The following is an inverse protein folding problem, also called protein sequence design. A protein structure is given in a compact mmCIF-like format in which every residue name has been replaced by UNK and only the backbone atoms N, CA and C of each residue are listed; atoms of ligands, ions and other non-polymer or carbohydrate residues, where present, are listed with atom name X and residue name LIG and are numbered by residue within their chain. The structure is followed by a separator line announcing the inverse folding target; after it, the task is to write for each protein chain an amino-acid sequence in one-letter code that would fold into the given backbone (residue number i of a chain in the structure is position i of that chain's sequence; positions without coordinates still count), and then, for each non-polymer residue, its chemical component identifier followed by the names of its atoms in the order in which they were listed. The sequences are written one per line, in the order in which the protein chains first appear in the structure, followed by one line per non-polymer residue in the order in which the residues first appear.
data_IF_744255811738
#
_entry.id   IF_744255811738
#
_cell.length_a   1.000
_cell.length_b   1.000
_cell.length_c   1.000
_cell.angle_alpha   90.00
_cell.angle_beta   90.00
_cell.angle_gamma   90.00
#
_symmetry.space_group_name_H-M   'P 1'
#
loop_
_entity.id
_entity.type
_entity.pdbx_description
1 polymer ?
#
# COMPACT_ATOMS: atom_id res chain seq x y z
N UNK A 1 -47.78 -20.77 -21.20
CA UNK A 1 -47.05 -18.95 -21.54
C UNK A 1 -45.92 -19.54 -21.42
N UNK A 2 -44.65 -19.84 -21.75
CA UNK A 2 -43.57 -20.60 -22.00
C UNK A 2 -43.14 -19.08 -21.46
N UNK A 3 -41.81 -19.14 -20.67
CA UNK A 3 -40.98 -18.04 -20.29
C UNK A 3 -39.65 -18.07 -20.95
N UNK A 4 -39.38 -17.52 -21.88
CA UNK A 4 -38.35 -18.06 -22.50
C UNK A 4 -36.63 -17.60 -22.49
N UNK A 5 -36.07 -18.66 -22.13
CA UNK A 5 -34.34 -18.27 -21.42
C UNK A 5 -33.63 -17.18 -22.59
N UNK A 6 -34.42 -16.16 -23.12
CA UNK A 6 -33.42 -15.13 -23.81
C UNK A 6 -33.48 -14.00 -23.09
N UNK A 7 -33.95 -13.77 -22.18
CA UNK A 7 -33.70 -12.88 -20.85
C UNK A 7 -32.17 -12.57 -20.43
N UNK A 8 -31.73 -13.90 -19.90
CA UNK A 8 -30.55 -14.00 -18.85
C UNK A 8 -29.01 -13.63 -19.58
N UNK A 9 -29.51 -13.69 -20.47
CA UNK A 9 -27.99 -13.41 -21.83
C UNK A 9 -27.46 -11.48 -22.03
N UNK A 10 -28.75 -10.64 -22.00
CA UNK A 10 -28.86 -9.44 -21.99
C UNK A 10 -28.48 -9.05 -20.90
N UNK A 11 -27.83 -9.63 -19.37
CA UNK A 11 -28.05 -9.06 -18.46
C UNK A 11 -26.01 -9.20 -17.70
N UNK A 12 -25.56 -9.81 -18.45
CA UNK A 12 -24.53 -10.73 -18.57
C UNK A 12 -23.50 -9.36 -19.03
N UNK A 13 -23.82 -9.10 -20.20
CA UNK A 13 -23.11 -7.79 -20.35
C UNK A 13 -22.90 -6.52 -19.79
N UNK A 14 -23.73 -6.15 -19.21
CA UNK A 14 -23.08 -4.93 -18.51
C UNK A 14 -22.36 -5.29 -16.80
N UNK A 15 -22.03 -6.57 -16.66
CA UNK A 15 -21.44 -6.59 -15.56
C UNK A 15 -19.63 -5.61 -15.97
N UNK A 16 -19.27 -5.34 -14.87
CA UNK A 16 -17.95 -4.55 -15.24
C UNK A 16 -16.86 -5.60 -15.15
N UNK A 17 -15.97 -5.65 -16.49
CA UNK A 17 -15.41 -7.24 -16.42
C UNK A 17 -14.42 -7.20 -14.96
N UNK A 18 -14.03 -6.20 -13.86
CA UNK A 18 -13.35 -6.39 -12.89
C UNK A 18 -13.81 -6.96 -11.73
N UNK A 19 -15.19 -7.14 -11.93
CA UNK A 19 -16.31 -7.74 -11.19
C UNK A 19 -16.39 -9.16 -11.54
N UNK A 20 -16.54 -9.20 -12.57
CA UNK A 20 -15.85 -10.87 -12.77
C UNK A 20 -15.04 -11.73 -12.54
N UNK A 21 -13.56 -11.29 -12.68
CA UNK A 21 -12.60 -11.16 -12.00
C UNK A 21 -12.38 -11.81 -11.02
N UNK A 22 -12.81 -10.95 -9.74
CA UNK A 22 -12.94 -11.09 -8.68
C UNK A 22 -13.85 -12.11 -8.29
N UNK A 23 -14.93 -12.44 -8.73
CA UNK A 23 -16.37 -13.39 -8.18
C UNK A 23 -15.32 -14.72 -8.84
N UNK A 24 -14.78 -14.89 -10.18
CA UNK A 24 -13.96 -16.11 -10.35
C UNK A 24 -13.30 -16.87 -9.64
N UNK A 25 -12.16 -15.12 -8.82
CA UNK A 25 -11.40 -15.36 -7.79
C UNK A 25 -11.48 -15.71 -6.65
N UNK A 26 -12.81 -15.56 -6.02
CA UNK A 26 -13.49 -15.73 -5.02
C UNK A 26 -13.98 -17.16 -4.59
N UNK A 27 -14.69 -17.44 -5.96
CA UNK A 27 -15.41 -18.73 -6.23
C UNK A 27 -13.70 -19.86 -6.19
N UNK A 28 -12.63 -19.16 -6.48
CA UNK A 28 -11.48 -20.53 -6.61
C UNK A 28 -10.90 -20.37 -5.39
N UNK A 29 -11.01 -19.61 -5.03
CA UNK A 29 -10.38 -19.29 -3.53
C UNK A 29 -11.03 -20.08 -2.52
N UNK A 30 -12.18 -19.94 -2.76
CA UNK A 30 -13.19 -20.83 -1.54
C UNK A 30 -13.71 -22.35 -2.52
N UNK A 31 -13.07 -22.77 -3.13
CA UNK A 31 -13.17 -24.44 -3.65
C UNK A 31 -11.96 -24.72 -3.69
N UNK A 32 -10.71 -23.97 -2.90
CA UNK A 32 -9.38 -24.93 -2.09
C UNK A 32 -9.78 -25.13 -1.23
N UNK A 33 -9.18 -27.18 -1.78
CA UNK A 33 -9.73 -27.47 -0.04
C UNK A 33 -9.19 -27.17 1.28
N UNK A 34 -8.14 -26.70 1.52
CA UNK A 34 -7.44 -26.24 2.72
C UNK A 34 -7.92 -24.99 3.26
N UNK A 35 -9.14 -24.46 2.36
CA UNK A 35 -9.81 -23.44 2.91
C UNK A 35 -10.63 -23.42 4.26
N UNK A 36 -11.22 -24.35 3.85
CA UNK A 36 -11.91 -25.21 4.96
C UNK A 36 -11.82 -26.48 5.21
N UNK A 37 -10.87 -26.76 6.05
CA UNK A 37 -10.17 -27.50 6.63
C UNK A 37 -11.20 -29.11 7.37
N UNK A 38 -12.06 -27.83 8.20
CA UNK A 38 -12.54 -28.43 9.22
C UNK A 38 -14.46 -28.70 8.97
N UNK A 39 -14.94 -27.40 7.81
CA UNK A 39 -16.32 -27.52 7.22
C UNK A 39 -16.69 -28.11 6.28
N UNK A 40 -17.87 -28.75 5.85
CA UNK A 40 -18.17 -29.53 4.47
C UNK A 40 -18.34 -28.54 3.98
N UNK A 41 -17.36 -28.26 2.47
CA UNK A 41 -17.59 -26.93 2.08
C UNK A 41 -18.72 -26.96 1.20
N UNK A 42 -19.96 -26.90 1.51
CA UNK A 42 -20.85 -26.23 0.17
C UNK A 42 -20.17 -25.38 -0.99
N UNK A 43 -19.05 -25.23 -1.58
CA UNK A 43 -19.43 -24.50 -2.38
C UNK A 43 -20.70 -23.29 -2.41
N UNK A 44 -19.69 -22.05 -2.13
CA UNK A 44 -20.62 -20.71 -2.12
C UNK A 44 -20.55 -20.63 -3.10
N UNK A 45 -21.95 -20.79 -4.07
CA UNK A 45 -22.06 -20.51 -5.28
C UNK A 45 -22.77 -19.15 -5.31
N UNK A 46 -22.03 -18.04 -5.36
CA UNK A 46 -22.67 -16.58 -5.20
C UNK A 46 -22.81 -16.83 -6.82
N UNK A 47 -24.31 -16.65 -6.85
CA UNK A 47 -25.17 -16.79 -8.10
C UNK A 47 -25.00 -14.80 -8.14
N UNK A 48 -24.16 -14.86 -8.96
CA UNK A 48 -24.09 -12.70 -9.69
C UNK A 48 -25.58 -12.27 -9.36
N UNK A 49 -26.64 -13.24 -9.37
CA UNK A 49 -27.91 -12.50 -9.80
C UNK A 49 -28.19 -12.11 -8.28
N UNK A 50 -27.82 -12.77 -7.25
CA UNK A 50 -28.24 -12.20 -5.66
C UNK A 50 -27.69 -10.91 -5.44
N UNK A 51 -26.33 -10.89 -5.94
CA UNK A 51 -25.38 -10.02 -5.58
C UNK A 51 -26.11 -8.61 -6.46
N UNK A 52 -26.57 -8.40 -7.30
CA UNK A 52 -27.55 -7.01 -7.81
C UNK A 52 -28.44 -6.57 -6.84
N UNK A 53 -28.72 -7.31 -6.38
CA UNK A 53 -30.07 -7.23 -4.86
C UNK A 53 -29.12 -6.09 -3.79
N UNK A 54 -27.99 -5.90 -3.89
CA UNK A 54 -27.33 -5.41 -2.99
C UNK A 54 -26.11 -4.12 -3.66
N UNK A 55 -26.57 -3.44 -4.03
CA UNK A 55 -26.41 -2.36 -5.39
C UNK A 55 -24.90 -1.65 -4.49
N UNK A 56 -25.40 -1.11 -3.25
CA UNK A 56 -24.20 -0.55 -2.22
C UNK A 56 -23.06 -1.35 -1.82
N UNK A 57 -23.26 -2.75 -1.95
CA UNK A 57 -21.95 -3.48 -1.26
C UNK A 57 -21.21 -3.79 -2.36
N UNK A 58 -22.28 -3.79 -3.82
CA UNK A 58 -21.37 -3.91 -4.87
C UNK A 58 -20.55 -2.55 -5.16
N UNK A 59 -20.61 -2.03 -5.01
CA UNK A 59 -20.50 -0.41 -5.21
C UNK A 59 -18.99 -0.23 -4.20
N UNK A 60 -19.33 -0.44 -2.97
CA UNK A 60 -18.10 -0.39 -2.39
C UNK A 60 -16.95 -1.74 -2.13
N UNK A 61 -17.51 -2.76 -3.03
CA UNK A 61 -16.43 -3.68 -3.53
C UNK A 61 -16.04 -3.30 -4.44
N UNK A 62 -16.37 -2.92 -5.21
CA UNK A 62 -15.76 -2.26 -6.78
C UNK A 62 -15.07 -1.14 -6.46
N UNK A 63 -15.34 -0.04 -5.45
CA UNK A 63 -14.12 0.95 -5.38
C UNK A 63 -13.30 -0.04 -4.57
N UNK A 64 -13.27 -0.29 -3.87
CA UNK A 64 -11.84 -1.26 -3.23
C UNK A 64 -11.10 -2.08 -4.00
N UNK A 65 -11.69 -2.66 -4.78
CA UNK A 65 -10.86 -3.55 -6.05
C UNK A 65 -9.90 -2.56 -6.51
N UNK A 66 -10.62 -1.19 -7.12
CA UNK A 66 -10.00 -0.63 -8.05
C UNK A 66 -9.12 -0.04 -7.47
N UNK A 67 -9.25 0.49 -5.95
CA UNK A 67 -8.08 1.03 -5.11
C UNK A 67 -6.78 -0.08 -5.36
N UNK A 68 -7.22 -1.18 -5.20
CA UNK A 68 -6.45 -2.24 -4.73
C UNK A 68 -5.40 -2.57 -5.91
N UNK A 69 -6.20 -2.93 -6.99
CA UNK A 69 -5.36 -2.36 -8.54
C UNK A 69 -4.43 -1.30 -8.35
N UNK A 70 -5.18 -0.32 -8.45
CA UNK A 70 -4.50 0.73 -8.32
C UNK A 70 -2.77 0.98 -7.40
N UNK A 71 -3.35 0.36 -6.32
CA UNK A 71 -2.47 -0.03 -5.28
C UNK A 71 -1.10 -0.65 -5.65
N UNK A 72 -1.48 -1.36 -6.27
CA UNK A 72 -0.66 -2.95 -6.67
C UNK A 72 0.08 -2.75 -7.64
N UNK A 73 -0.38 -1.89 -8.94
CA UNK A 73 -0.03 -0.73 -10.11
C UNK A 73 1.23 0.08 -9.69
N UNK A 74 1.38 0.94 -8.45
CA UNK A 74 2.11 1.67 -7.87
C UNK A 74 3.05 0.97 -7.46
N UNK A 75 2.58 0.24 -6.77
CA UNK A 75 3.78 -0.81 -5.73
C UNK A 75 4.68 -1.59 -7.45
N UNK A 76 4.29 -1.94 -8.17
CA UNK A 76 5.35 -2.54 -9.39
C UNK A 76 5.82 -1.09 -9.91
N UNK A 77 5.62 0.02 -9.65
CA UNK A 77 6.13 0.93 -11.05
C UNK A 77 7.16 1.67 -9.60
N UNK A 78 6.88 1.10 -8.10
CA UNK A 78 7.65 1.93 -7.26
C UNK A 78 8.81 0.40 -6.84
N UNK A 79 9.11 -0.63 -7.69
CA UNK A 79 10.08 -1.53 -7.96
C UNK A 79 10.88 -1.16 -9.16
N UNK A 80 10.39 -0.84 -10.21
CA UNK A 80 11.50 -0.18 -10.74
C UNK A 80 11.39 1.16 -11.39
N UNK A 81 11.56 1.60 -9.95
CA UNK A 81 12.09 3.11 -9.43
C UNK A 81 13.33 3.02 -9.44
N UNK A 82 14.15 3.80 -10.26
CA UNK A 82 15.72 4.12 -9.86
C UNK A 82 15.78 4.38 -8.17
N UNK A 83 16.56 3.60 -7.35
CA UNK A 83 17.38 4.11 -5.86
C UNK A 83 17.95 5.44 -6.70
N UNK A 84 17.24 6.67 -5.86
CA UNK A 84 17.58 8.27 -5.79
C UNK A 84 18.53 7.83 -4.21
N UNK A 85 19.53 8.24 -4.28
CA UNK A 85 20.58 8.59 -3.22
C UNK A 85 19.97 10.12 -2.60
N UNK A 86 19.54 10.40 -1.08
CA UNK A 86 18.70 11.77 -0.68
C UNK A 86 19.87 12.40 0.08
N UNK A 87 20.25 13.48 0.28
CA UNK A 87 21.32 14.30 0.74
C UNK A 87 21.17 15.46 1.52
N UNK A 88 21.03 15.43 2.64
CA UNK A 88 20.29 16.72 3.79
C UNK A 88 20.90 17.69 3.90
N UNK A 89 22.42 17.40 3.54
CA UNK A 89 23.31 18.65 3.69
C UNK A 89 22.70 19.87 2.74
N UNK A 90 22.86 20.82 2.97
CA UNK A 90 22.76 21.86 2.21
C UNK A 90 23.31 22.48 1.54
N UNK A 91 24.80 22.14 2.01
CA UNK A 91 26.27 22.51 0.97
C UNK A 91 26.16 21.79 -0.34
N UNK A 92 25.65 20.17 -0.05
CA UNK A 92 25.58 19.70 -1.43
C UNK A 92 25.51 19.63 -2.45
N UNK A 93 26.18 19.89 -3.53
CA UNK A 93 25.73 20.17 -4.96
C UNK A 93 24.57 19.23 -5.75
N UNK A 94 25.08 18.31 -5.09
CA UNK A 94 24.28 17.08 -5.64
C UNK A 94 22.92 16.94 -4.72
N UNK A 95 22.46 17.87 -3.92
CA UNK A 95 21.60 17.97 -3.33
C UNK A 95 19.65 17.59 -4.52
N UNK A 96 18.94 16.74 -4.14
CA UNK A 96 18.07 16.41 -5.09
C UNK A 96 18.07 15.72 -6.67
N UNK A 97 19.73 14.83 -6.83
CA UNK A 97 20.35 14.30 -7.40
C UNK A 97 20.04 13.26 -7.49
N UNK A 98 20.05 12.44 -8.30
CA UNK A 98 20.39 10.21 -8.52
C UNK A 98 22.01 10.20 -8.35
N UNK A 99 22.56 10.29 -7.00
CA UNK A 99 24.00 9.52 -6.73
C UNK A 99 23.76 7.87 -7.02
N UNK A 100 24.62 7.22 -7.39
CA UNK A 100 24.39 5.92 -7.74
C UNK A 100 24.54 4.75 -6.16
N UNK A 101 25.12 5.32 -5.29
CA UNK A 101 25.34 5.16 -3.87
C UNK A 101 24.52 5.01 -2.73
N UNK A 102 23.80 4.04 -2.10
CA UNK A 102 23.87 4.10 -1.08
C UNK A 102 23.63 5.39 0.35
N UNK A 103 22.58 6.18 0.32
CA UNK A 103 22.79 7.38 1.08
C UNK A 103 22.68 6.60 2.63
N UNK A 104 24.06 7.59 3.33
CA UNK A 104 24.33 7.28 4.60
C UNK A 104 23.68 8.00 6.03
N UNK A 105 22.67 7.42 6.88
CA UNK A 105 22.13 7.75 7.78
C UNK A 105 23.18 8.34 8.67
N UNK A 106 22.96 9.44 9.35
CA UNK A 106 23.28 9.73 10.98
C UNK A 106 22.82 8.54 12.02
N UNK A 107 24.16 8.13 12.39
CA UNK A 107 24.37 7.07 13.29
C UNK A 107 23.61 7.27 14.63
N UNK A 108 23.54 8.31 14.90
CA UNK A 108 22.48 8.84 16.08
C UNK A 108 21.18 9.52 16.16
N UNK A 109 20.97 10.37 15.26
CA UNK A 109 19.95 10.84 15.48
C UNK A 109 18.54 9.71 14.19
N UNK A 110 19.58 9.24 13.49
CA UNK A 110 19.19 8.22 12.48
C UNK A 110 17.76 9.19 11.53
N UNK A 111 17.41 9.86 11.32
CA UNK A 111 16.85 10.92 10.94
C UNK A 111 17.25 11.86 9.75
N UNK A 112 18.47 11.91 9.43
CA UNK A 112 19.19 12.58 8.33
C UNK A 112 20.43 11.79 7.29
N UNK A 113 19.99 12.06 6.13
CA UNK A 113 20.67 11.25 5.03
C UNK A 113 21.74 11.78 4.11
N UNK A 114 22.92 11.32 3.80
CA UNK A 114 23.52 12.28 3.56
C UNK A 114 24.23 11.32 2.18
N UNK A 115 24.87 11.51 1.00
CA UNK A 115 25.72 10.70 0.09
C UNK A 115 26.69 10.41 0.29
N UNK A 116 27.47 11.13 1.34
CA UNK A 116 28.66 10.74 1.46
C UNK A 116 28.90 11.73 2.94
N UNK A 117 30.46 10.68 3.27
CA UNK A 117 30.83 11.40 5.13
C UNK A 117 31.38 13.01 5.10
N UNK A 118 31.41 13.22 3.25
CA UNK A 118 31.91 14.97 3.69
C UNK A 118 30.78 15.59 3.51
N UNK A 119 30.00 15.20 3.39
CA UNK A 119 28.65 16.07 3.46
C UNK A 119 28.08 15.62 4.50
N UNK A 120 28.14 14.98 5.44
CA UNK A 120 27.96 14.46 6.69
C UNK A 120 28.52 15.80 7.58
N UNK A 121 29.93 15.88 7.67
CA UNK A 121 30.94 16.49 8.02
C UNK A 121 30.63 18.14 8.01
N UNK A 122 30.51 18.25 6.38
CA UNK A 122 30.15 19.81 6.24
C UNK A 122 28.89 19.67 6.79
N UNK A 123 27.36 19.34 7.27
CA UNK A 123 26.15 20.00 8.06
C UNK A 123 26.36 19.69 9.07
N UNK A 124 27.49 18.71 9.54
CA UNK A 124 27.25 18.61 11.19
C UNK A 124 28.27 20.05 11.54
N UNK A 125 29.30 20.26 10.84
CA UNK A 125 29.87 22.09 10.89
C UNK A 125 28.72 22.93 11.03
N UNK A 126 28.16 23.49 9.81
CA UNK A 126 27.17 24.28 9.82
C UNK A 126 25.83 24.62 10.57
N UNK A 127 25.64 23.09 11.11
CA UNK A 127 24.29 23.05 11.83
C UNK A 127 23.90 21.46 12.95
N UNK A 128 23.79 20.32 12.05
CA UNK A 128 23.51 19.19 12.62
C UNK A 128 24.09 19.13 14.27
N UNK A 129 24.87 19.35 14.31
CA UNK A 129 25.18 18.58 15.75
C UNK A 129 24.47 19.91 16.81
N UNK A 130 23.90 20.72 16.71
CA UNK A 130 22.92 21.99 17.41
C UNK A 130 21.37 20.91 17.57
N UNK A 131 20.93 20.28 16.66
CA UNK A 131 19.49 19.45 16.18
C UNK A 131 19.83 18.22 16.36
N UNK A 132 20.70 17.57 16.33
CA UNK A 132 21.14 15.85 16.56
C UNK A 132 20.89 15.57 17.66
N UNK A 133 20.57 15.99 18.77
CA UNK A 133 20.33 15.41 19.87
C UNK A 133 18.54 16.15 20.44
N UNK A 134 18.01 16.65 19.80
CA UNK A 134 16.51 16.89 19.96
C UNK A 134 15.83 16.18 18.64
N UNK A 135 16.59 15.70 17.88
CA UNK A 135 15.83 14.88 16.54
C UNK A 135 15.91 13.28 16.83
N UNK A 136 16.72 13.28 17.97
CA UNK A 136 16.80 12.04 18.15
C UNK A 136 15.81 11.44 19.33
N UNK A 137 15.65 12.79 20.29
CA UNK A 137 14.62 12.87 21.58
C UNK A 137 12.88 12.54 20.68
N UNK A 138 12.81 13.01 19.34
CA UNK A 138 11.15 12.94 19.05
C UNK A 138 11.13 12.16 18.46
N UNK A 139 12.36 10.94 17.83
CA UNK A 139 11.53 9.92 17.83
C UNK A 139 11.72 9.08 18.95
N UNK A 140 12.30 8.97 19.78
CA UNK A 140 11.75 7.90 21.36
C UNK A 140 10.83 8.54 21.78
N UNK A 141 10.46 10.05 22.34
CA UNK A 141 9.04 10.10 22.18
C UNK A 141 8.07 9.36 21.00
N UNK A 142 7.62 9.65 20.33
CA UNK A 142 6.81 9.27 19.33
C UNK A 142 6.30 7.80 19.53
N UNK A 143 7.54 6.81 20.44
CA UNK A 143 6.92 5.15 20.35
C UNK A 143 6.92 5.25 22.19
N UNK A 144 6.88 6.19 22.68
CA UNK A 144 6.33 6.05 24.20
C UNK A 144 5.21 6.61 24.54
N UNK A 145 4.39 7.37 23.99
CA UNK A 145 3.35 8.41 24.47
C UNK A 145 1.92 6.93 24.40
N UNK A 146 2.19 6.54 25.08
CA UNK A 146 0.68 5.94 25.75
C UNK A 146 -0.04 7.22 26.20
N UNK A 147 -1.18 7.26 26.21
CA UNK A 147 -2.26 8.29 26.76
C UNK A 147 -1.88 8.29 27.97
N UNK A 148 -1.22 9.79 28.45
CA UNK A 148 -1.55 10.09 30.07
C UNK A 148 -3.36 10.47 30.24
N UNK A 149 -3.79 9.95 30.81
CA UNK A 149 -4.65 10.01 31.99
C UNK A 149 -4.59 11.28 32.51
N UNK A 150 -5.75 12.51 32.27
CA UNK A 150 -5.43 13.61 33.22
C UNK A 150 -6.65 13.23 33.77
N UNK A 151 -6.60 13.22 35.25
CA UNK A 151 -7.61 12.94 36.68
C UNK A 151 -7.97 14.41 36.14
#
# INVERSE_FOLDING_TARGET
MTCTREDDKEHDEKLDPRIRVIITTLERCVSQPWFFAYANPRPLSLELEKLVKFPDALQAWTFLLDRLSKGAEAYKALQTRPKFSLCDSFACTLSGRVVGDSSKQCSTCRSVLYCSQECQRADWWERHHRECSRIQDDHIGALIVSPKNHD
#
